data_IF_289663145421
#
_entry.id   IF_289663145421
#
_cell.length_a   1.000
_cell.length_b   1.000
_cell.length_c   1.000
_cell.angle_alpha   90.00
_cell.angle_beta   90.00
_cell.angle_gamma   90.00
#
_symmetry.space_group_name_H-M   'P 1'
#
loop_
_entity.id
_entity.type
_entity.pdbx_description
1 polymer ?
#
# COMPACT_ATOMS: atom_id res chain seq x y z
N UNK A 1 61.94 22.78 18.30
CA UNK A 1 60.15 22.25 17.73
C UNK A 1 59.62 21.33 17.66
N UNK A 2 58.44 21.00 18.87
CA UNK A 2 57.98 19.73 18.86
C UNK A 2 56.56 19.65 17.76
N UNK A 3 56.45 18.90 17.23
CA UNK A 3 55.99 18.53 16.24
C UNK A 3 54.76 17.50 17.24
N UNK A 4 53.09 18.22 17.24
CA UNK A 4 52.67 17.84 18.07
C UNK A 4 51.39 17.19 16.94
N UNK A 5 51.61 15.69 17.16
CA UNK A 5 50.94 14.62 16.26
C UNK A 5 49.20 14.51 16.70
N UNK A 6 48.28 15.30 15.87
CA UNK A 6 46.82 15.03 15.92
C UNK A 6 47.03 13.79 15.19
N UNK A 7 46.65 12.70 16.41
CA UNK A 7 46.14 11.53 15.92
C UNK A 7 43.86 11.43 16.02
N UNK A 8 43.97 12.17 15.02
CA UNK A 8 42.26 12.16 14.33
C UNK A 8 42.02 10.43 14.63
N UNK A 9 41.03 9.93 15.50
CA UNK A 9 40.33 8.89 15.69
C UNK A 9 39.29 8.55 14.98
N UNK A 10 39.22 8.07 13.80
CA UNK A 10 38.18 8.22 12.77
C UNK A 10 37.77 6.73 13.53
N UNK A 11 36.46 7.14 13.81
CA UNK A 11 35.49 6.25 15.00
C UNK A 11 34.97 5.47 13.55
N UNK A 12 35.39 4.47 13.36
CA UNK A 12 34.79 3.34 12.63
C UNK A 12 33.74 2.55 12.91
N UNK A 13 32.78 3.37 13.04
CA UNK A 13 31.39 2.14 13.37
C UNK A 13 30.94 1.41 12.09
N UNK A 14 31.04 0.12 12.71
CA UNK A 14 30.45 -1.14 12.34
C UNK A 14 28.64 -1.25 11.76
N UNK A 15 28.55 -0.51 10.84
CA UNK A 15 27.38 -1.02 10.20
C UNK A 15 26.51 -1.85 10.03
N UNK A 16 25.65 -2.13 10.93
CA UNK A 16 24.93 -3.59 10.94
C UNK A 16 23.54 -3.45 9.55
N UNK A 17 23.72 -4.41 9.19
CA UNK A 17 22.57 -4.80 7.73
C UNK A 17 21.03 -4.42 8.22
N UNK A 18 20.42 -3.61 7.38
CA UNK A 18 18.68 -3.18 7.71
C UNK A 18 18.23 -3.69 6.52
N UNK A 19 17.22 -4.12 6.33
CA UNK A 19 16.20 -4.02 5.31
C UNK A 19 14.68 -3.12 5.14
N UNK A 20 14.65 -2.47 3.96
CA UNK A 20 12.98 -1.47 3.99
C UNK A 20 12.69 -2.21 3.12
N UNK A 21 11.03 -2.34 3.56
CA UNK A 21 10.03 -2.96 2.77
C UNK A 21 8.92 -2.12 3.23
N UNK A 22 7.83 -2.08 1.92
CA UNK A 22 6.20 -1.11 2.08
C UNK A 22 5.54 -2.35 1.68
N UNK A 23 3.95 -2.01 1.93
CA UNK A 23 3.08 -2.93 2.08
C UNK A 23 2.59 -2.24 0.55
N UNK A 24 2.58 -1.21 0.04
CA UNK A 24 1.92 -0.95 -0.92
C UNK A 24 3.36 -0.18 -1.78
N UNK A 25 2.74 -1.14 -2.91
CA UNK A 25 4.34 -1.08 -3.79
C UNK A 25 3.94 0.65 -5.22
N UNK A 26 2.50 0.94 -4.90
CA UNK A 26 2.17 1.93 -5.69
C UNK A 26 1.29 2.99 -5.04
N UNK A 27 1.37 3.73 -3.76
CA UNK A 27 0.11 4.13 -3.06
C UNK A 27 -0.56 5.17 -4.30
N UNK A 28 -1.11 5.87 -3.70
CA UNK A 28 -1.29 7.47 -3.95
C UNK A 28 -1.06 8.15 -2.88
N UNK A 29 -1.15 10.03 -3.73
CA UNK A 29 -1.32 10.78 -2.48
C UNK A 29 -2.57 10.51 -1.78
N UNK A 30 -2.12 11.07 -0.29
CA UNK A 30 -2.64 11.56 0.97
C UNK A 30 -2.78 9.68 1.71
N UNK A 31 -2.54 8.77 1.21
CA UNK A 31 -2.19 7.43 1.08
C UNK A 31 -1.33 6.79 2.59
N UNK A 32 -1.62 6.23 3.26
CA UNK A 32 -0.93 5.90 4.66
C UNK A 32 -0.21 4.74 3.79
N UNK A 33 1.44 4.39 4.42
CA UNK A 33 2.44 3.41 3.79
C UNK A 33 2.76 2.93 5.17
N UNK A 34 2.75 1.57 5.24
CA UNK A 34 3.42 1.11 6.32
C UNK A 34 5.52 0.88 5.78
N UNK A 35 5.99 1.07 6.86
CA UNK A 35 7.64 1.19 6.48
C UNK A 35 7.70 -0.18 7.08
N UNK A 36 8.84 -1.30 6.71
CA UNK A 36 9.43 -1.84 7.66
C UNK A 36 10.35 -2.26 7.65
N UNK A 37 11.35 -2.54 8.36
CA UNK A 37 12.63 -1.79 8.93
C UNK A 37 12.94 -3.22 9.75
N UNK A 38 13.51 -4.11 8.82
CA UNK A 38 14.01 -5.19 9.63
C UNK A 38 16.00 -4.88 9.66
N UNK A 39 15.69 -5.84 10.77
CA UNK A 39 17.54 -5.54 11.77
C UNK A 39 17.84 -6.96 11.20
N UNK A 40 19.14 -7.52 10.52
CA UNK A 40 19.70 -8.44 10.77
C UNK A 40 21.21 -8.62 11.10
N UNK A 41 21.53 -8.71 12.55
CA UNK A 41 22.89 -8.78 12.71
C UNK A 41 23.19 -10.32 13.02
N UNK A 42 24.23 -11.01 12.50
CA UNK A 42 24.12 -12.45 11.99
C UNK A 42 25.65 -12.46 13.04
N UNK A 43 26.07 -11.48 13.19
CA UNK A 43 28.06 -11.70 13.72
C UNK A 43 27.48 -11.32 15.32
N UNK A 44 26.88 -10.66 15.93
CA UNK A 44 26.54 -10.36 17.34
C UNK A 44 25.47 -10.59 18.13
N UNK A 45 24.43 -11.21 17.39
CA UNK A 45 23.42 -11.85 17.40
C UNK A 45 22.39 -10.26 18.84
N UNK A 46 22.72 -9.36 18.76
CA UNK A 46 22.52 -8.10 19.53
C UNK A 46 20.62 -7.94 19.45
N UNK A 47 20.02 -8.46 18.18
CA UNK A 47 18.77 -8.66 18.37
C UNK A 47 18.17 -8.55 17.02
N UNK A 48 17.15 -9.27 16.51
CA UNK A 48 16.08 -9.41 15.82
C UNK A 48 15.01 -8.09 15.93
N UNK A 49 14.79 -8.04 15.32
CA UNK A 49 13.39 -6.94 15.38
C UNK A 49 13.14 -6.22 14.36
N UNK A 50 11.50 -5.79 14.07
CA UNK A 50 10.67 -5.34 13.45
C UNK A 50 10.12 -4.04 13.75
N UNK A 51 10.66 -3.08 13.10
CA UNK A 51 9.78 -1.21 13.48
C UNK A 51 9.11 -0.78 11.92
N UNK A 52 7.78 -0.87 12.46
CA UNK A 52 7.48 -0.38 11.34
C UNK A 52 6.97 1.26 11.51
N UNK A 53 6.91 1.99 10.63
CA UNK A 53 6.91 3.45 10.41
C UNK A 53 6.00 3.51 9.55
N UNK A 54 4.85 4.38 10.12
CA UNK A 54 3.75 5.14 9.45
C UNK A 54 3.88 6.15 8.88
N UNK A 55 3.87 6.23 6.98
CA UNK A 55 4.18 7.50 6.44
C UNK A 55 3.02 8.14 5.86
N UNK A 56 2.69 9.08 5.68
CA UNK A 56 1.64 9.82 4.80
C UNK A 56 2.51 10.81 3.25
N UNK A 57 2.14 9.95 1.91
CA UNK A 57 2.73 10.78 1.01
C UNK A 57 2.07 11.87 1.01
N UNK A 58 2.19 13.16 0.99
CA UNK A 58 1.56 14.37 0.21
C UNK A 58 2.12 15.11 -1.08
N UNK A 59 3.38 14.18 -1.77
CA UNK A 59 3.52 14.51 -3.29
C UNK A 59 3.65 13.03 -4.47
N UNK A 60 3.40 13.60 -5.83
CA UNK A 60 3.10 13.10 -6.42
C UNK A 60 4.34 12.90 -7.12
N UNK A 61 3.82 10.98 -8.25
CA UNK A 61 5.27 11.23 -8.87
C UNK A 61 6.41 10.34 -8.05
N UNK A 62 7.89 10.08 -8.62
CA UNK A 62 8.77 9.90 -7.43
C UNK A 62 8.74 10.24 -6.13
N UNK A 63 8.97 10.00 -5.31
CA UNK A 63 8.96 9.71 -3.67
C UNK A 63 9.99 8.62 -3.43
N UNK A 64 10.87 9.24 -2.82
CA UNK A 64 12.55 8.61 -2.11
C UNK A 64 11.88 8.27 -0.30
N UNK A 65 12.18 7.22 -0.08
CA UNK A 65 11.94 6.82 1.51
C UNK A 65 12.76 6.16 1.86
N UNK A 66 13.77 6.89 3.26
CA UNK A 66 15.23 6.29 3.44
C UNK A 66 16.28 7.32 3.27
N UNK A 67 17.46 6.87 3.44
CA UNK A 67 17.63 6.06 4.33
C UNK A 67 17.05 6.82 5.66
N UNK A 68 16.96 5.39 6.93
CA UNK A 68 16.89 5.60 8.36
C UNK A 68 18.05 5.14 8.83
N UNK A 69 18.68 6.27 9.62
CA UNK A 69 19.52 5.81 10.81
C UNK A 69 19.11 5.90 12.10
N UNK A 70 19.79 4.66 12.66
CA UNK A 70 19.54 4.51 14.17
C UNK A 70 20.29 3.88 14.97
N UNK A 71 20.85 3.89 16.21
CA UNK A 71 21.65 3.29 17.26
C UNK A 71 20.75 2.53 18.16
N UNK A 72 21.62 1.25 18.27
CA UNK A 72 21.32 -0.17 19.05
C UNK A 72 22.33 -0.67 19.40
N UNK A 73 22.20 -0.36 20.92
CA UNK A 73 23.82 -0.61 21.45
C UNK A 73 25.11 -0.27 21.15
N UNK A 74 24.71 0.96 20.98
CA UNK A 74 26.12 1.59 20.13
C UNK A 74 26.19 1.09 19.23
N UNK A 75 26.18 0.53 18.18
CA UNK A 75 26.12 0.00 16.74
C UNK A 75 25.33 0.76 15.95
N UNK A 76 25.61 1.50 15.35
CA UNK A 76 24.94 2.30 14.03
C UNK A 76 24.77 1.31 12.90
N UNK A 77 22.96 1.48 12.58
CA UNK A 77 22.44 0.99 11.51
C UNK A 77 22.13 2.04 10.61
N UNK A 78 21.68 1.61 8.92
CA UNK A 78 21.53 2.04 8.25
C UNK A 78 20.94 1.21 7.14
N UNK A 79 19.62 2.09 6.87
CA UNK A 79 18.74 1.00 6.19
C UNK A 79 18.57 1.57 4.80
N UNK A 80 18.73 0.50 3.74
CA UNK A 80 18.33 0.48 1.87
C UNK A 80 17.42 2.27 1.95
N UNK A 81 17.82 2.68 0.42
CA UNK A 81 16.84 3.34 0.12
C UNK A 81 15.73 3.11 -1.23
N UNK A 82 14.30 3.38 -0.72
CA UNK A 82 13.65 2.85 -1.67
C UNK A 82 12.90 3.79 -2.56
N UNK A 83 12.38 4.33 -4.18
CA UNK A 83 11.92 5.20 -4.83
C UNK A 83 10.76 4.32 -4.92
N UNK A 84 9.33 4.88 -4.68
CA UNK A 84 7.85 4.55 -4.87
C UNK A 84 7.48 5.54 -5.95
N UNK A 85 6.93 5.36 -6.55
CA UNK A 85 5.62 6.50 -7.53
C UNK A 85 4.14 6.60 -6.73
N UNK A 86 4.35 7.41 -6.63
CA UNK A 86 3.00 7.85 -5.47
C UNK A 86 1.89 8.20 -6.65
N UNK A 87 1.02 7.50 -7.40
CA UNK A 87 0.03 8.44 -7.86
C UNK A 87 -1.15 9.23 -7.63
N UNK A 88 -1.44 10.36 -8.28
CA UNK A 88 -2.45 11.32 -7.95
C UNK A 88 -3.46 10.58 -7.03
N UNK A 89 -4.11 10.93 -6.47
CA UNK A 89 -5.48 11.30 -5.24
C UNK A 89 -6.33 10.92 -6.43
N UNK A 90 -7.26 10.31 -6.51
CA UNK A 90 -8.62 10.22 -7.22
C UNK A 90 -9.61 10.71 -7.21
N UNK A 91 -9.81 11.74 -8.21
CA UNK A 91 -10.99 12.82 -7.78
C UNK A 91 -11.98 12.47 -6.88
N UNK A 92 -12.68 13.53 -6.15
CA UNK A 92 -13.20 13.41 -4.67
C UNK A 92 -14.91 13.25 -5.64
N UNK A 93 -15.09 13.84 -6.64
CA UNK A 93 -16.28 13.44 -7.57
C UNK A 93 -16.53 12.08 -8.23
N UNK A 94 -15.44 10.92 -8.08
CA UNK A 94 -15.73 9.83 -8.42
C UNK A 94 -15.90 8.87 -6.98
N UNK A 95 -17.11 8.53 -7.05
CA UNK A 95 -17.36 8.05 -5.49
C UNK A 95 -17.61 6.24 -5.58
N UNK A 96 -17.97 5.56 -7.08
CA UNK A 96 -17.87 4.70 -7.58
C UNK A 96 -17.10 4.34 -8.80
N UNK A 97 -16.11 2.99 -8.15
CA UNK A 97 -14.88 2.76 -9.31
C UNK A 97 -14.20 1.54 -9.31
N UNK A 98 -13.50 0.99 -10.03
CA UNK A 98 -12.88 0.04 -9.95
C UNK A 98 -11.90 -0.01 -10.45
N UNK A 99 -10.54 0.16 -10.04
CA UNK A 99 -9.01 -0.01 -10.65
C UNK A 99 -8.17 -1.02 -10.88
N UNK A 100 -7.74 -1.63 -11.72
CA UNK A 100 -6.50 -2.36 -11.82
C UNK A 100 -5.34 -1.97 -12.32
N UNK A 101 -4.22 -2.42 -11.70
CA UNK A 101 -3.17 -2.21 -12.15
C UNK A 101 -2.10 -3.05 -12.37
N UNK A 102 -1.20 -3.03 -13.19
CA UNK A 102 0.33 -3.53 -12.97
C UNK A 102 1.23 -2.91 -12.62
N UNK A 103 2.05 -3.52 -11.42
CA UNK A 103 2.92 -2.39 -11.25
C UNK A 103 4.27 -3.01 -11.37
N UNK A 104 5.86 -2.34 -11.54
CA UNK A 104 7.11 -3.33 -11.15
C UNK A 104 7.60 -2.34 -10.11
N UNK A 105 8.16 -3.20 -9.24
CA UNK A 105 8.59 -2.34 -7.65
C UNK A 105 9.66 -3.54 -7.32
N UNK A 106 11.11 -2.55 -7.36
CA UNK A 106 11.96 -3.54 -6.84
C UNK A 106 12.32 -4.96 -7.33
N UNK A 107 12.03 -4.88 -9.06
CA UNK A 107 12.49 -6.28 -9.68
C UNK A 107 11.01 -7.50 -9.81
N UNK A 108 10.10 -6.94 -8.72
CA UNK A 108 9.06 -7.74 -8.53
C UNK A 108 7.49 -7.27 -8.91
N UNK A 109 6.61 -8.09 -9.62
CA UNK A 109 5.80 -7.78 -10.41
C UNK A 109 4.52 -7.69 -9.16
N UNK A 110 3.59 -6.60 -9.40
CA UNK A 110 2.33 -6.75 -8.60
C UNK A 110 1.10 -6.41 -9.46
N UNK A 111 0.10 -7.11 -8.87
CA UNK A 111 -0.99 -6.59 -9.24
C UNK A 111 -2.34 -6.30 -8.51
N UNK A 112 -2.27 -4.38 -8.28
CA UNK A 112 -2.94 -3.88 -7.48
C UNK A 112 -4.62 -3.65 -7.85
N UNK A 113 -5.68 -4.11 -7.09
CA UNK A 113 -7.01 -3.66 -7.65
C UNK A 113 -7.15 -2.38 -6.09
N UNK A 114 -7.74 -1.71 -6.56
CA UNK A 114 -8.23 -0.51 -5.79
C UNK A 114 -9.86 -0.48 -5.76
N UNK A 115 -10.56 -0.36 -5.33
CA UNK A 115 -12.08 -0.10 -5.29
C UNK A 115 -12.66 1.02 -4.25
N UNK A 116 -13.57 1.92 -5.26
CA UNK A 116 -14.29 2.64 -4.08
C UNK A 116 -15.54 2.21 -4.58
N UNK A 117 -16.56 2.33 -3.52
CA UNK A 117 -18.30 2.31 -3.56
C UNK A 117 -18.65 3.34 -2.54
N UNK A 118 -19.69 3.76 -3.31
CA UNK A 118 -20.32 5.15 -2.86
C UNK A 118 -21.04 4.49 -1.15
N UNK A 119 -21.05 4.84 0.20
CA UNK A 119 -21.64 4.56 1.42
C UNK A 119 -23.19 5.21 1.33
N UNK A 120 -24.14 3.82 1.69
CA UNK A 120 -25.34 4.55 1.71
C UNK A 120 -25.68 4.99 3.40
N UNK A 121 -25.43 5.79 4.05
CA UNK A 121 -26.04 6.16 4.79
C UNK A 121 -27.30 6.89 4.27
N UNK A 122 -27.85 5.96 5.93
CA UNK A 122 -29.38 6.50 6.08
C UNK A 122 -29.65 8.02 6.89
N UNK A 123 -30.16 8.79 6.70
CA UNK A 123 -30.04 10.11 7.37
C UNK A 123 -31.02 10.32 7.72
N UNK A 124 -31.85 10.13 9.43
CA UNK A 124 -33.48 10.22 9.18
C UNK A 124 -33.51 11.07 10.40
N UNK A 125 -34.35 12.36 10.53
CA UNK A 125 -34.28 13.29 11.25
C UNK A 125 -35.45 13.04 12.06
N UNK A 126 -35.96 11.97 13.42
CA UNK A 126 -36.85 11.70 14.39
C UNK A 126 -37.45 12.70 14.96
N UNK A 127 -36.88 13.95 15.66
CA UNK A 127 -37.17 14.95 16.01
C UNK A 127 -36.46 16.33 15.84
N UNK A 128 -36.38 17.73 16.35
CA UNK A 128 -36.13 18.97 16.22
C UNK A 128 -34.44 18.84 16.73
N UNK A 129 -34.36 17.97 17.78
CA UNK A 129 -33.21 17.09 18.44
C UNK A 129 -32.40 16.09 18.02
N UNK A 130 -33.06 15.69 17.63
CA UNK A 130 -32.88 14.03 17.08
C UNK A 130 -32.62 13.90 16.02
N UNK A 131 -31.62 13.11 15.39
CA UNK A 131 -30.91 12.85 14.25
C UNK A 131 -30.56 11.21 14.08
N UNK A 132 -31.27 10.15 13.67
CA UNK A 132 -30.70 8.75 13.82
C UNK A 132 -29.60 8.38 11.95
N UNK A 133 -28.64 8.45 12.75
CA UNK A 133 -27.50 7.89 11.50
C UNK A 133 -27.74 6.40 11.14
N UNK A 134 -28.15 5.66 10.64
CA UNK A 134 -27.59 4.14 10.21
C UNK A 134 -27.17 4.16 8.88
N UNK A 135 -25.56 3.33 9.29
CA UNK A 135 -25.09 2.89 8.52
C UNK A 135 -26.01 1.96 7.59
N UNK A 136 -26.37 1.60 6.03
CA UNK A 136 -26.39 0.59 5.26
C UNK A 136 -25.87 -0.46 5.96
N UNK A 137 -26.62 -1.98 5.01
CA UNK A 137 -25.98 -3.28 5.07
C UNK A 137 -24.59 -3.30 4.59
N UNK A 138 -23.60 -3.64 4.94
CA UNK A 138 -22.25 -4.01 4.51
C UNK A 138 -21.94 -3.91 2.92
N UNK A 139 -20.77 -3.11 2.71
CA UNK A 139 -20.49 -2.68 1.65
C UNK A 139 -20.28 -3.89 0.55
N UNK A 140 -20.10 -4.30 -0.35
CA UNK A 140 -19.92 -5.54 -1.39
C UNK A 140 -18.98 -5.17 -2.19
N UNK A 141 -17.82 -5.28 -1.98
CA UNK A 141 -16.84 -5.45 -2.94
C UNK A 141 -16.80 -6.16 -3.67
N UNK A 142 -16.08 -5.88 -4.95
CA UNK A 142 -15.68 -6.80 -6.15
C UNK A 142 -14.69 -7.70 -5.35
N UNK A 143 -14.80 -8.82 -5.78
CA UNK A 143 -13.43 -10.06 -5.57
C UNK A 143 -13.03 -10.52 -6.27
N UNK A 144 -11.60 -10.39 -6.19
CA UNK A 144 -10.88 -11.07 -7.75
C UNK A 144 -10.93 -12.46 -7.18
N UNK A 145 -11.19 -13.26 -8.71
CA UNK A 145 -10.73 -14.85 -8.59
C UNK A 145 -9.19 -15.29 -8.63
N UNK A 146 -8.57 -15.34 -7.86
CA UNK A 146 -7.24 -15.83 -7.63
C UNK A 146 -7.11 -16.70 -8.09
N UNK A 147 -7.66 -17.84 -8.37
CA UNK A 147 -8.00 -19.14 -9.12
C UNK A 147 -7.51 -18.70 -10.63
N UNK A 148 -7.81 -17.51 -11.14
CA UNK A 148 -7.44 -17.24 -12.46
C UNK A 148 -6.04 -17.28 -12.73
N UNK A 149 -5.34 -16.79 -11.88
CA UNK A 149 -3.55 -16.43 -12.00
C UNK A 149 -3.53 -17.46 -11.53
N UNK A 150 -3.80 -18.61 -10.64
CA UNK A 150 -2.94 -19.89 -10.47
C UNK A 150 -3.18 -20.69 -11.60
N UNK A 151 -4.22 -20.91 -12.12
CA UNK A 151 -4.68 -21.73 -13.06
C UNK A 151 -3.69 -21.38 -14.28
N UNK A 152 -3.21 -20.35 -14.41
CA UNK A 152 -2.35 -19.68 -15.62
C UNK A 152 -1.42 -19.49 -15.52
N UNK A 153 -0.97 -20.07 -14.32
CA UNK A 153 0.72 -20.49 -14.02
C UNK A 153 1.15 -19.13 -13.39
N UNK A 154 0.29 -18.40 -12.83
CA UNK A 154 1.46 -17.24 -11.75
C UNK A 154 0.54 -18.17 -10.72
N UNK A 155 1.65 -17.59 -9.83
CA UNK A 155 1.95 -18.02 -7.82
C UNK A 155 1.69 -16.53 -7.35
N UNK A 156 1.69 -16.61 -6.27
CA UNK A 156 1.03 -15.69 -5.69
C UNK A 156 1.67 -15.69 -3.80
N UNK A 157 2.94 -15.23 -3.91
CA UNK A 157 3.98 -15.67 -2.70
C UNK A 157 3.59 -14.25 -1.64
N UNK A 158 2.62 -13.22 -1.90
CA UNK A 158 2.17 -12.30 -0.86
C UNK A 158 1.02 -11.79 -1.57
N UNK A 159 0.44 -11.29 -0.37
CA UNK A 159 -0.93 -10.53 -0.72
C UNK A 159 -1.13 -10.05 0.56
N UNK A 160 -1.58 -8.54 0.15
CA UNK A 160 -1.88 -7.79 1.51
C UNK A 160 -3.48 -7.10 0.74
N UNK A 161 -4.09 -6.65 2.05
CA UNK A 161 -5.36 -5.84 1.44
C UNK A 161 -5.79 -5.38 3.04
N UNK A 162 -6.32 -4.17 2.71
CA UNK A 162 -6.81 -3.42 3.43
C UNK A 162 -8.32 -2.57 2.78
N UNK A 163 -9.11 -1.58 3.94
CA UNK A 163 -10.53 -0.97 3.78
C UNK A 163 -10.13 0.04 4.75
N UNK A 164 -10.72 1.17 4.05
CA UNK A 164 -10.80 2.39 5.07
C UNK A 164 -12.32 2.79 4.56
N UNK A 165 -12.77 4.02 5.53
CA UNK A 165 -13.95 4.64 4.88
C UNK A 165 -13.07 6.25 4.77
N UNK A 166 -13.73 6.47 4.25
CA UNK A 166 -12.60 7.92 2.80
C UNK A 166 -13.92 9.13 2.93
N UNK A 167 -13.85 10.35 3.58
CA UNK A 167 -14.96 11.84 3.41
C UNK A 167 -14.14 12.13 2.23
N UNK A 168 -14.87 12.41 1.41
CA UNK A 168 -14.93 12.83 -0.01
C UNK A 168 -15.72 14.60 0.01
N UNK A 169 -16.62 14.99 0.72
CA UNK A 169 -17.20 15.55 1.20
C UNK A 169 -17.15 16.20 2.55
N UNK A 170 -16.03 17.30 3.49
CA UNK A 170 -16.60 17.76 4.67
C UNK A 170 -17.39 17.96 5.06
N UNK A 171 -18.32 18.52 4.37
CA UNK A 171 -19.91 19.37 4.64
C UNK A 171 -21.03 18.15 4.65
N UNK A 172 -20.06 16.48 4.15
CA UNK A 172 -21.79 15.86 4.45
C UNK A 172 -20.88 14.41 4.84
N UNK A 173 -20.17 14.65 5.81
CA UNK A 173 -18.99 13.57 6.65
C UNK A 173 -20.16 12.47 7.16
N UNK A 174 -21.33 12.34 7.03
CA UNK A 174 -22.79 10.79 6.99
C UNK A 174 -23.45 10.88 5.91
N UNK A 175 -23.44 11.13 5.21
CA UNK A 175 -24.65 11.10 4.09
C UNK A 175 -23.75 10.71 2.70
N UNK A 176 -23.93 11.29 1.36
CA UNK A 176 -23.31 11.12 0.47
C UNK A 176 -21.70 11.27 -0.05
N UNK A 177 -21.36 12.38 1.09
CA UNK A 177 -19.90 12.72 1.18
C UNK A 177 -18.99 11.91 1.48
N UNK A 178 -18.95 10.46 1.63
CA UNK A 178 -18.09 9.39 2.53
C UNK A 178 -18.10 8.02 1.02
N UNK A 179 -17.31 7.48 0.87
CA UNK A 179 -17.32 6.37 0.06
C UNK A 179 -16.25 5.26 1.01
N UNK A 180 -16.83 4.19 0.67
CA UNK A 180 -15.41 2.99 1.21
C UNK A 180 -14.88 2.47 0.25
N UNK A 181 -13.64 2.61 0.89
CA UNK A 181 -12.16 2.58 0.15
C UNK A 181 -11.56 1.17 0.31
N UNK A 182 -11.27 -0.21 -0.70
CA UNK A 182 -10.22 -1.02 -0.45
C UNK A 182 -9.36 -1.03 -1.53
N UNK A 183 -8.36 -1.48 -1.16
CA UNK A 183 -7.12 -2.04 -2.10
C UNK A 183 -6.61 -3.46 -1.56
N UNK A 184 -6.34 -3.98 -2.60
CA UNK A 184 -5.75 -5.39 -2.67
C UNK A 184 -4.60 -5.48 -3.50
N UNK A 185 -3.24 -5.80 -3.17
CA UNK A 185 -1.99 -5.96 -4.10
C UNK A 185 -1.40 -7.25 -3.71
N UNK A 186 -1.57 -8.27 -4.50
CA UNK A 186 -0.73 -9.28 -5.35
C UNK A 186 0.58 -9.42 -5.67
N UNK A 187 1.45 -9.96 -5.05
CA UNK A 187 2.71 -10.19 -5.66
C UNK A 187 2.67 -11.21 -6.77
N UNK A 188 3.26 -10.78 -7.76
CA UNK A 188 2.97 -12.22 -8.82
C UNK A 188 4.20 -13.08 -9.46
N UNK A 189 4.34 -14.32 -9.00
CA UNK A 189 5.51 -15.12 -9.77
C UNK A 189 5.23 -15.62 -11.05
N UNK A 190 5.96 -15.68 -11.92
CA UNK A 190 5.52 -16.33 -13.26
C UNK A 190 6.71 -18.04 -13.07
N UNK A 191 5.75 -19.05 -13.36
CA UNK A 191 5.96 -20.38 -13.17
C UNK A 191 6.49 -20.66 -14.83
N UNK A 192 6.89 -22.30 -15.45
CA UNK A 192 7.27 -22.18 -16.45
C UNK A 192 5.87 -22.53 -17.53
N UNK A 193 5.06 -22.76 -16.47
CA UNK A 193 3.06 -22.68 -17.18
C UNK A 193 2.78 -21.76 -17.84
N UNK A 194 3.08 -20.39 -17.16
CA UNK A 194 2.72 -18.75 -17.66
C UNK A 194 1.70 -18.65 -18.89
N UNK A 195 0.51 -18.27 -18.67
CA UNK A 195 0.18 -18.03 -20.31
C UNK A 195 -0.58 -16.78 -19.43
N UNK A 196 -0.66 -15.73 -20.90
CA UNK A 196 -0.50 -14.37 -21.18
C UNK A 196 -1.98 -14.25 -20.60
N UNK A 197 -2.91 -13.67 -19.47
CA UNK A 197 -4.37 -13.18 -18.52
C UNK A 197 -4.61 -12.50 -19.03
N UNK A 198 -5.90 -12.01 -19.38
CA UNK A 198 -6.75 -10.99 -19.36
C UNK A 198 -7.75 -10.86 -17.85
N UNK A 199 -7.20 -9.60 -17.37
CA UNK A 199 -8.36 -9.12 -16.38
C UNK A 199 -9.06 -8.07 -16.40
N UNK A 200 -10.31 -8.67 -16.37
CA UNK A 200 -11.67 -8.14 -16.97
C UNK A 200 -13.01 -8.17 -16.10
N UNK A 201 -14.17 -8.01 -16.53
CA UNK A 201 -15.23 -8.06 -15.51
C UNK A 201 -15.22 -9.38 -15.03
N UNK A 202 -14.92 -10.32 -16.00
CA UNK A 202 -15.45 -11.68 -15.38
C UNK A 202 -14.38 -12.24 -14.25
N UNK A 203 -13.13 -11.66 -14.38
CA UNK A 203 -12.37 -12.39 -13.23
C UNK A 203 -12.36 -11.70 -11.85
N UNK A 204 -13.62 -11.23 -11.38
CA UNK A 204 -14.38 -10.99 -10.04
C UNK A 204 -15.32 -11.66 -9.73
N UNK A 205 -15.84 -12.06 -8.98
CA UNK A 205 -17.36 -12.21 -8.03
C UNK A 205 -17.46 -10.88 -7.63
N UNK A 206 -19.29 -10.68 -7.57
CA UNK A 206 -19.92 -9.46 -7.05
C UNK A 206 -19.32 -7.74 -7.89
N UNK A 207 -19.15 -8.10 -8.95
CA UNK A 207 -18.41 -6.89 -9.91
C UNK A 207 -19.75 -5.86 -10.33
N UNK A 208 -19.78 -4.85 -9.61
CA UNK A 208 -20.47 -3.41 -9.83
C UNK A 208 -21.33 -3.39 -11.17
N UNK A 209 -23.03 -3.61 -11.52
CA UNK A 209 -22.95 -3.48 -12.98
C UNK A 209 -22.58 -2.25 -13.72
N UNK A 210 -22.75 -0.88 -12.73
CA UNK A 210 -22.61 0.24 -13.15
C UNK A 210 -21.34 0.99 -13.33
N UNK A 211 -19.79 -0.05 -13.41
CA UNK A 211 -18.89 0.66 -13.10
C UNK A 211 -18.34 -0.23 -14.35
N UNK A 212 -17.17 0.59 -14.90
CA UNK A 212 -16.18 -0.11 -15.94
C UNK A 212 -15.15 0.01 -15.59
N UNK A 213 -14.16 -1.11 -16.06
CA UNK A 213 -13.02 -1.58 -15.78
C UNK A 213 -12.46 -1.53 -16.92
N UNK A 214 -10.78 -1.07 -16.76
CA UNK A 214 -10.01 -1.03 -18.34
C UNK A 214 -9.70 -2.64 -18.16
N UNK A 215 -9.48 -2.14 -19.93
CA UNK A 215 -8.66 -4.00 -20.02
C UNK A 215 -7.19 -4.51 -19.49
N UNK A 216 -6.97 -5.25 -18.41
CA UNK A 216 -5.47 -5.04 -18.08
C UNK A 216 -4.95 -6.54 -18.67
N UNK A 217 -3.82 -6.73 -19.26
CA UNK A 217 -3.23 -7.51 -19.46
C UNK A 217 -1.86 -8.21 -19.14
N UNK A 218 -2.00 -9.50 -18.02
CA UNK A 218 -0.78 -9.83 -17.83
C UNK A 218 0.16 -10.60 -18.41
N UNK A 219 1.44 -10.31 -18.90
CA UNK A 219 2.34 -11.10 -19.86
C UNK A 219 3.42 -10.93 -19.37
#
# INVERSE_FOLDING_TARGET
>A
MRALLFLTLISTWTYGQSRLTINNPAPREGDEIDISITLEDKEEKIGEGRLTLTQILTETGPVTIGPFKFVIADKAYETDVITVTVLPKISNDIKDGLWVRLVDFKGERYLIIEQRISNQWKIEKKSDNETTVTHGEGVKYAEFKKEILEDNGLDIPESYSWTKSQVLDENDPFGSGTVSYKIETLKLEKTDKFKKIKVDKKSFNNFPDNIKIDEVWIE
#
